data_IF_385464421090
#
_entry.id   IF_385464421090
#
_cell.length_a   1.000
_cell.length_b   1.000
_cell.length_c   1.000
_cell.angle_alpha   90.00
_cell.angle_beta   90.00
_cell.angle_gamma   90.00
#
_symmetry.space_group_name_H-M   'P 1'
#
loop_
_entity.id
_entity.type
_entity.pdbx_description
1 polymer ?
#
# COMPACT_ATOMS: atom_id res chain seq x y z
N UNK A 1 9.65 14.33 -14.25
CA UNK A 1 11.19 14.11 -14.38
C UNK A 1 12.07 14.85 -15.38
N UNK A 2 13.34 15.35 -15.22
CA UNK A 2 14.01 16.28 -15.86
C UNK A 2 14.64 15.18 -17.33
N UNK A 3 14.53 16.68 -18.09
CA UNK A 3 14.76 16.24 -19.79
C UNK A 3 15.67 15.60 -19.74
N UNK A 4 17.24 15.54 -19.14
CA UNK A 4 18.15 14.58 -18.32
C UNK A 4 17.46 13.23 -18.52
N UNK A 5 16.76 13.12 -17.57
CA UNK A 5 16.12 11.78 -17.63
C UNK A 5 15.63 10.89 -18.22
N UNK A 6 14.95 12.03 -19.33
CA UNK A 6 14.37 11.31 -20.61
C UNK A 6 15.63 11.32 -21.31
N UNK A 7 16.50 11.83 -21.59
CA UNK A 7 17.72 11.79 -22.54
C UNK A 7 18.66 10.53 -22.07
N UNK A 8 18.57 10.21 -20.99
CA UNK A 8 18.88 9.02 -20.31
C UNK A 8 18.41 7.85 -21.26
N UNK A 9 17.39 8.00 -20.17
CA UNK A 9 16.26 6.67 -20.93
C UNK A 9 16.46 6.69 -22.50
N UNK A 10 16.32 7.22 -23.36
CA UNK A 10 16.44 6.96 -24.71
C UNK A 10 18.19 6.55 -25.38
N UNK A 11 18.80 6.84 -24.47
CA UNK A 11 19.95 6.58 -24.97
C UNK A 11 20.67 4.88 -24.17
N UNK A 12 19.86 4.63 -23.33
CA UNK A 12 19.90 3.46 -23.09
C UNK A 12 19.16 2.00 -24.15
N UNK A 13 18.31 2.54 -24.99
CA UNK A 13 18.09 1.58 -26.16
C UNK A 13 16.63 0.42 -25.63
N UNK A 14 15.62 1.08 -24.66
CA UNK A 14 14.72 0.56 -24.20
C UNK A 14 14.87 -0.45 -23.60
N UNK A 15 16.27 -0.42 -22.96
CA UNK A 15 16.98 -1.92 -22.13
C UNK A 15 16.76 -1.71 -20.91
N UNK A 16 15.34 -1.43 -20.43
CA UNK A 16 15.02 -0.79 -19.31
C UNK A 16 13.45 -1.44 -18.67
N UNK A 17 13.94 -1.53 -17.56
CA UNK A 17 12.53 -1.63 -17.12
C UNK A 17 11.94 -1.30 -15.90
N UNK A 18 10.42 -0.64 -15.21
CA UNK A 18 10.61 -0.02 -14.11
C UNK A 18 10.08 -0.80 -13.17
N UNK A 19 10.26 -0.91 -12.05
CA UNK A 19 9.83 -1.87 -10.74
C UNK A 19 9.02 -0.65 -10.25
N UNK A 20 8.03 -1.01 -9.86
CA UNK A 20 6.88 -0.71 -8.74
C UNK A 20 6.75 1.29 -9.53
N UNK A 21 6.67 1.74 -10.02
CA UNK A 21 6.88 2.44 -11.15
C UNK A 21 6.20 2.71 -12.70
N UNK A 22 5.56 3.73 -13.03
CA UNK A 22 5.06 3.69 -14.23
C UNK A 22 5.39 5.36 -14.63
N UNK A 23 5.83 5.38 -15.86
CA UNK A 23 6.22 6.86 -16.11
C UNK A 23 4.85 7.26 -17.52
N UNK A 24 4.59 8.20 -17.09
CA UNK A 24 3.63 8.58 -18.22
C UNK A 24 4.11 9.33 -19.75
N UNK A 25 3.70 9.04 -20.84
CA UNK A 25 4.18 9.24 -21.99
C UNK A 25 5.57 9.23 -22.51
N UNK A 26 6.01 7.74 -21.68
CA UNK A 26 7.32 6.88 -22.00
C UNK A 26 6.60 6.03 -22.18
N UNK A 27 7.24 5.00 -23.16
CA UNK A 27 7.35 3.45 -23.56
C UNK A 27 7.78 3.03 -23.31
N UNK A 28 8.13 2.71 -22.23
CA UNK A 28 8.94 1.57 -21.48
C UNK A 28 8.33 0.29 -20.53
N UNK A 29 8.73 -0.59 -20.60
CA UNK A 29 8.38 -2.01 -19.78
C UNK A 29 8.11 -1.48 -18.07
N UNK A 30 6.71 -1.78 -17.72
CA UNK A 30 6.78 -1.35 -16.02
C UNK A 30 6.27 -3.00 -15.60
N UNK A 31 6.32 -3.19 -14.74
CA UNK A 31 5.79 -4.27 -13.71
C UNK A 31 5.68 -3.39 -12.01
N UNK A 32 4.28 -3.65 -12.20
CA UNK A 32 3.71 -2.76 -10.75
C UNK A 32 2.97 -3.66 -9.93
N UNK A 33 2.40 -3.57 -8.88
CA UNK A 33 2.01 -4.03 -8.00
C UNK A 33 -0.06 -3.77 -8.41
N UNK A 34 -0.70 -4.21 -8.33
CA UNK A 34 -1.92 -3.80 -8.69
C UNK A 34 -2.94 -3.57 -7.33
N UNK A 35 -2.32 -2.09 -7.00
CA UNK A 35 -2.97 -1.57 -5.66
C UNK A 35 -3.92 -1.18 -5.69
N UNK A 36 -5.34 -1.07 -6.92
CA UNK A 36 -6.62 -0.80 -7.12
C UNK A 36 -7.02 -2.05 -6.79
N UNK A 37 -6.59 -3.24 -7.02
CA UNK A 37 -7.36 -4.37 -6.57
C UNK A 37 -7.32 -4.63 -5.30
N UNK A 38 -5.81 -4.69 -4.87
CA UNK A 38 -5.21 -4.76 -2.95
C UNK A 38 -5.92 -4.11 -2.66
N UNK A 39 -6.34 -3.15 -2.67
CA UNK A 39 -6.64 -2.14 -1.41
C UNK A 39 -8.47 -2.47 -1.67
N UNK A 40 -9.29 -2.68 -2.93
CA UNK A 40 -10.67 -2.89 -3.12
C UNK A 40 -10.78 -4.52 -2.22
N UNK A 41 -9.57 -5.27 -1.83
CA UNK A 41 -9.77 -6.62 -1.84
C UNK A 41 -9.64 -6.16 -0.02
N UNK A 42 -9.04 -5.27 0.36
CA UNK A 42 -8.50 -5.48 1.19
C UNK A 42 -10.02 -4.74 2.36
N UNK A 43 -10.08 -3.43 1.52
CA UNK A 43 -11.76 -3.09 2.07
C UNK A 43 -12.74 -3.85 2.31
N UNK A 44 -12.78 -4.27 1.04
CA UNK A 44 -14.13 -5.69 1.21
C UNK A 44 -13.97 -6.37 2.11
N UNK A 45 -12.79 -6.56 2.32
CA UNK A 45 -12.31 -8.22 3.08
C UNK A 45 -12.89 -7.36 4.82
N UNK A 46 -12.38 -6.40 5.14
CA UNK A 46 -13.04 -5.72 6.39
C UNK A 46 -14.76 -5.68 6.13
N UNK A 47 -15.10 -5.17 5.32
CA UNK A 47 -16.26 -4.78 5.49
C UNK A 47 -17.02 -6.43 5.22
N UNK A 48 -16.58 -7.48 4.65
CA UNK A 48 -17.11 -8.58 5.19
C UNK A 48 -16.96 -9.16 6.36
N UNK A 49 -16.37 -8.82 7.32
CA UNK A 49 -15.98 -8.68 8.87
C UNK A 49 -16.93 -8.00 9.45
N UNK A 50 -18.05 -7.28 8.77
CA UNK A 50 -18.79 -6.49 9.30
C UNK A 50 -18.12 -4.98 9.63
N UNK A 51 -17.71 -4.77 9.39
CA UNK A 51 -16.87 -3.32 9.81
C UNK A 51 -17.57 -2.04 8.96
N UNK A 52 -18.32 -1.04 9.17
CA UNK A 52 -18.69 -0.24 8.42
C UNK A 52 -18.31 1.77 8.76
N UNK A 53 -17.19 1.36 9.66
CA UNK A 53 -16.33 2.79 9.91
C UNK A 53 -15.24 2.19 9.44
N UNK A 54 -14.42 2.87 8.64
CA UNK A 54 -12.86 2.00 8.39
C UNK A 54 -12.00 3.62 8.63
N UNK A 55 -10.69 3.47 9.38
CA UNK A 55 -9.90 4.65 8.66
C UNK A 55 -9.17 3.93 7.95
N UNK A 56 -8.39 5.00 7.70
CA UNK A 56 -7.06 5.21 6.65
C UNK A 56 -5.86 6.09 7.18
N UNK A 57 -4.50 5.31 7.39
CA UNK A 57 -3.55 5.83 7.85
C UNK A 57 -2.01 5.45 6.88
N UNK A 58 -2.15 6.72 5.86
CA UNK A 58 -1.06 6.59 4.29
C UNK A 58 0.20 7.14 5.11
N UNK A 59 1.09 6.92 4.02
CA UNK A 59 2.50 7.42 4.11
C UNK A 59 2.27 8.94 2.92
N UNK A 60 3.34 9.77 2.90
CA UNK A 60 3.39 10.97 2.03
C UNK A 60 4.83 10.75 1.29
N UNK A 61 5.28 10.65 0.39
CA UNK A 61 6.48 10.94 -0.44
C UNK A 61 6.76 12.45 -0.93
N UNK A 62 7.72 12.77 -0.56
CA UNK A 62 7.74 14.25 -0.51
C UNK A 62 9.73 13.90 -1.49
N UNK A 63 9.32 14.62 -2.56
CA UNK A 63 11.11 15.01 -3.34
C UNK A 63 11.83 16.07 -2.12
N UNK A 64 12.89 16.08 -2.93
CA UNK A 64 13.91 16.92 -2.22
C UNK A 64 14.21 18.53 -2.67
N UNK A 65 12.72 18.81 -3.75
CA UNK A 65 12.32 19.81 -4.15
C UNK A 65 10.98 20.48 -3.93
N UNK A 66 10.60 19.68 -2.51
CA UNK A 66 9.30 19.59 -2.21
C UNK A 66 8.09 18.92 -2.67
N UNK A 67 8.16 18.06 -3.69
CA UNK A 67 7.31 18.09 -4.40
C UNK A 67 6.36 16.65 -4.08
N UNK A 68 5.00 16.52 -3.30
CA UNK A 68 4.58 15.67 -2.95
C UNK A 68 3.95 14.58 -4.22
N UNK A 69 4.02 13.27 -3.75
CA UNK A 69 3.40 12.07 -4.12
C UNK A 69 2.62 11.94 -3.86
N UNK A 70 1.25 11.59 -3.88
CA UNK A 70 0.20 11.23 -2.84
C UNK A 70 -0.04 9.70 -2.97
N UNK A 71 -0.50 9.27 -2.09
CA UNK A 71 -0.38 7.86 -1.81
C UNK A 71 -1.62 7.56 -2.79
N UNK A 72 -1.48 6.34 -3.84
CA UNK A 72 -2.43 5.80 -4.93
C UNK A 72 -3.53 5.07 -4.22
N UNK A 73 -2.85 4.47 -3.07
CA UNK A 73 -3.86 3.64 -2.20
C UNK A 73 -4.84 4.56 -1.33
N UNK A 74 -4.92 5.80 -1.36
CA UNK A 74 -6.20 6.83 -0.69
C UNK A 74 -7.40 6.61 -1.36
N UNK A 75 -6.81 7.14 -2.74
CA UNK A 75 -8.12 7.01 -3.70
C UNK A 75 -8.59 6.45 -4.09
N UNK A 76 -7.96 5.07 -3.80
CA UNK A 76 -8.76 3.43 -3.77
C UNK A 76 -9.57 3.35 -2.69
N UNK A 77 -8.83 3.88 -1.98
CA UNK A 77 -9.83 3.51 -0.61
C UNK A 77 -10.79 4.48 -0.34
N UNK A 78 -11.24 6.00 -0.49
CA UNK A 78 -11.77 6.34 -0.59
C UNK A 78 -13.45 6.13 -1.35
N UNK A 79 -12.52 5.69 -2.77
CA UNK A 79 -13.73 5.10 -3.91
C UNK A 79 -14.42 3.82 -3.26
N UNK A 80 -13.99 3.20 -3.30
CA UNK A 80 -14.42 1.83 -2.14
C UNK A 80 -15.42 1.68 -1.31
N UNK A 81 -14.78 2.52 -0.70
CA UNK A 81 -15.42 2.83 0.90
C UNK A 81 -17.07 3.92 0.57
N UNK A 82 -16.78 4.80 -0.53
CA UNK A 82 -18.34 5.41 -0.97
C UNK A 82 -18.95 4.22 -1.44
N UNK A 83 -18.62 2.98 -2.67
CA UNK A 83 -19.50 2.31 -3.34
C UNK A 83 -19.73 1.50 -2.41
N UNK A 84 -19.38 1.18 -1.17
CA UNK A 84 -19.66 0.03 0.13
C UNK A 84 -20.66 0.83 1.11
N UNK A 85 -20.57 2.45 0.97
CA UNK A 85 -21.03 2.97 2.63
C UNK A 85 -20.68 2.98 3.45
N UNK A 86 -19.00 3.28 3.78
CA UNK A 86 -18.17 2.91 4.23
C UNK A 86 -17.55 4.14 4.95
N UNK A 87 -18.21 4.71 6.79
CA UNK A 87 -17.53 5.93 7.13
C UNK A 87 -16.49 5.81 7.50
N UNK A 88 -15.69 7.00 6.75
CA UNK A 88 -14.09 7.48 6.62
C UNK A 88 -14.13 8.83 6.78
N UNK A 89 -15.00 9.41 7.06
CA UNK A 89 -14.52 10.92 7.53
C UNK A 89 -14.11 11.11 8.59
N UNK A 90 -13.18 12.11 9.09
CA UNK A 90 -12.07 12.24 10.24
C UNK A 90 -11.58 11.66 10.50
N UNK A 91 -11.60 10.52 9.57
CA UNK A 91 -10.50 8.78 10.10
C UNK A 91 -9.42 8.55 8.60
N UNK A 92 -8.73 10.11 8.02
CA UNK A 92 -7.73 9.80 7.31
C UNK A 92 -6.72 10.60 7.69
N UNK A 93 -5.94 10.07 7.82
CA UNK A 93 -4.53 10.63 8.30
C UNK A 93 -3.23 10.25 7.14
N UNK A 94 -2.23 10.98 6.86
CA UNK A 94 -1.16 11.17 6.40
C UNK A 94 0.50 11.90 6.76
N UNK A 95 1.22 10.89 7.21
CA UNK A 95 2.56 11.53 7.25
C UNK A 95 3.72 10.93 6.64
N UNK A 96 4.74 10.82 7.34
CA UNK A 96 6.16 9.89 6.41
C UNK A 96 5.94 7.86 6.78
N UNK A 97 6.31 7.38 5.31
CA UNK A 97 6.25 5.92 5.53
C UNK A 97 7.01 5.75 6.68
N UNK A 98 7.09 5.74 8.26
CA UNK A 98 7.66 5.29 8.94
C UNK A 98 6.44 4.75 10.20
N UNK A 99 7.27 3.37 11.04
CA UNK A 99 6.65 3.53 12.81
C UNK A 99 6.38 4.34 13.43
N UNK A 100 7.18 5.67 13.29
CA UNK A 100 7.23 6.67 14.18
C UNK A 100 5.74 7.54 13.90
N UNK A 101 5.52 7.90 12.62
CA UNK A 101 4.78 8.05 12.05
C UNK A 101 3.28 7.82 12.31
N UNK A 102 3.22 6.25 11.67
CA UNK A 102 2.19 5.58 12.19
C UNK A 102 1.45 5.49 13.53
N UNK A 103 2.62 5.46 14.73
CA UNK A 103 2.07 5.87 16.15
C UNK A 103 1.36 7.39 16.60
N UNK A 104 2.44 8.31 15.82
CA UNK A 104 2.22 9.83 15.90
C UNK A 104 0.37 9.62 15.38
N UNK A 105 -0.17 9.18 14.30
CA UNK A 105 -1.07 9.48 13.49
C UNK A 105 -1.69 8.98 14.52
N UNK A 106 -1.61 7.62 14.73
CA UNK A 106 -2.74 7.02 15.53
C UNK A 106 -2.94 7.32 16.70
N UNK A 107 -1.87 7.79 17.71
CA UNK A 107 -1.74 8.96 19.11
C UNK A 107 -2.43 10.09 18.91
N UNK A 108 -2.82 10.78 17.61
CA UNK A 108 -3.65 12.22 17.32
C UNK A 108 -5.09 11.80 17.39
N UNK A 109 -5.28 10.23 16.58
CA UNK A 109 -6.54 9.66 16.11
C UNK A 109 -7.20 9.03 17.71
N UNK A 110 -6.64 8.77 18.55
CA UNK A 110 -6.91 8.52 19.99
C UNK A 110 -7.28 9.67 20.82
N UNK A 111 -6.98 10.70 20.70
CA UNK A 111 -6.97 12.05 21.21
C UNK A 111 -8.72 12.93 20.77
N UNK A 112 -8.70 12.72 19.69
CA UNK A 112 -9.86 12.81 19.49
C UNK A 112 -11.22 12.61 19.78
N UNK A 113 -10.66 11.51 20.12
CA UNK A 113 -12.37 10.51 21.06
C UNK A 113 -12.79 9.56 20.43
N UNK A 114 -13.05 9.50 19.59
CA UNK A 114 -13.96 9.00 18.05
C UNK A 114 -12.73 8.10 17.20
N UNK A 115 -13.12 6.72 17.14
CA UNK A 115 -12.05 5.71 16.43
C UNK A 115 -13.34 5.38 15.62
N UNK A 116 -12.77 4.31 14.69
CA UNK A 116 -13.62 3.69 13.49
C UNK A 116 -13.14 2.37 13.99
N UNK A 117 -14.10 1.00 13.55
CA UNK A 117 -13.44 0.07 13.91
C UNK A 117 -12.71 -0.82 13.40
N UNK A 118 -12.27 -0.43 12.27
CA UNK A 118 -10.60 -0.46 11.87
C UNK A 118 -9.87 0.29 11.17
N UNK A 119 -8.74 -0.57 10.79
CA UNK A 119 -8.15 1.02 10.70
C UNK A 119 -7.24 0.13 9.28
N UNK A 120 -7.09 0.60 7.94
CA UNK A 120 -6.11 0.66 7.16
C UNK A 120 -4.96 0.71 7.02
N UNK A 121 -3.83 0.48 7.38
CA UNK A 121 -2.63 1.50 6.93
C UNK A 121 -1.94 1.00 5.49
N UNK A 122 -1.18 1.98 5.09
CA UNK A 122 -0.99 1.53 3.81
C UNK A 122 0.70 1.22 3.86
N UNK A 123 0.81 0.63 4.97
CA UNK A 123 2.56 -0.04 5.26
C UNK A 123 2.52 -0.97 6.28
N UNK A 124 3.39 -1.79 6.52
CA UNK A 124 3.16 -2.84 7.61
C UNK A 124 3.58 -1.97 8.71
N UNK A 125 4.91 -0.94 8.36
CA UNK A 125 5.49 0.11 9.37
C UNK A 125 4.58 0.91 10.27
N UNK A 126 3.71 1.64 9.32
CA UNK A 126 3.07 2.25 9.76
C UNK A 126 1.83 1.50 10.86
N UNK A 127 1.26 0.35 10.31
CA UNK A 127 0.55 -0.40 10.94
C UNK A 127 0.96 -0.78 12.26
N UNK A 128 2.34 -1.39 12.24
CA UNK A 128 3.57 -2.10 13.50
C UNK A 128 3.02 -0.50 14.76
N UNK A 129 3.24 0.81 14.28
CA UNK A 129 3.38 1.88 14.93
C UNK A 129 2.08 2.02 15.47
N UNK A 130 0.57 2.02 14.72
CA UNK A 130 -0.44 2.48 14.98
C UNK A 130 -0.81 1.23 15.85
N UNK A 131 -0.62 0.24 15.81
CA UNK A 131 -1.17 -0.91 17.13
C UNK A 131 -0.04 -0.80 18.31
N UNK A 132 0.85 -0.12 18.51
CA UNK A 132 1.74 -0.05 19.27
C UNK A 132 0.93 1.40 20.30
N UNK A 133 0.69 2.24 19.50
CA UNK A 133 -0.11 3.68 20.08
C UNK A 133 -1.42 2.93 20.44
N UNK A 134 -2.28 2.11 19.55
CA UNK A 134 -3.52 1.43 20.66
C UNK A 134 -3.16 0.63 21.84
N UNK A 135 -2.22 0.06 21.69
CA UNK A 135 -2.13 -0.92 22.86
C UNK A 135 -1.85 -0.01 23.79
N UNK A 136 -0.43 1.25 24.02
CA UNK A 136 -0.27 1.56 25.01
C UNK A 136 -1.46 2.77 25.31
N UNK A 137 -2.73 2.56 25.15
CA UNK A 137 -3.75 3.39 25.28
C UNK A 137 -5.00 2.63 26.07
N UNK A 138 -4.45 1.54 25.68
CA UNK A 138 -5.14 0.03 26.76
C UNK A 138 -6.24 -0.22 25.85
N UNK A 139 -6.12 -0.26 24.13
CA UNK A 139 -6.71 -0.39 23.37
C UNK A 139 -6.60 -2.14 22.75
N UNK A 140 -7.40 -3.27 22.95
CA UNK A 140 -7.12 -4.29 22.38
C UNK A 140 -7.43 -4.73 20.68
N UNK A 141 -6.68 -5.06 20.27
CA UNK A 141 -6.30 -5.59 19.11
C UNK A 141 -6.54 -7.35 18.98
N UNK A 142 -7.59 -7.30 18.23
CA UNK A 142 -8.42 -7.20 17.43
C UNK A 142 -9.99 -6.70 17.93
N UNK A 143 -10.19 -7.02 18.74
CA UNK A 143 -11.09 -6.75 20.03
C UNK A 143 -12.05 -5.86 19.85
N UNK A 144 -11.42 -4.55 20.01
CA UNK A 144 -11.63 -2.57 19.88
C UNK A 144 -11.74 -2.52 18.50
N UNK A 145 -10.44 -2.41 17.98
CA UNK A 145 -10.30 -2.59 16.89
C UNK A 145 -9.33 -3.05 15.89
N UNK A 146 -9.91 -3.05 14.79
CA UNK A 146 -9.10 -4.13 13.58
C UNK A 146 -7.97 -3.04 13.26
N UNK A 147 -7.02 -4.14 12.94
CA UNK A 147 -5.67 -3.37 12.54
C UNK A 147 -5.30 -4.29 10.84
N UNK A 148 -5.39 -3.71 10.00
CA UNK A 148 -4.52 -4.15 8.38
C UNK A 148 -3.39 -3.40 8.09
N UNK A 149 -2.21 -4.24 7.42
CA UNK A 149 -1.64 -3.68 7.05
C UNK A 149 -1.14 -3.69 5.84
N UNK A 150 0.02 -3.54 4.75
CA UNK A 150 0.33 -3.49 3.07
C UNK A 150 1.57 -3.71 3.23
N UNK A 151 2.14 -4.91 2.42
CA UNK A 151 3.52 -5.23 2.03
C UNK A 151 3.69 -6.64 2.72
N UNK A 152 3.49 -6.73 3.77
CA UNK A 152 3.31 -8.53 4.32
C UNK A 152 4.59 -8.81 4.49
N UNK A 153 5.68 -7.48 5.29
CA UNK A 153 6.97 -7.69 5.97
C UNK A 153 7.32 -8.65 6.56
N UNK A 154 8.40 -9.08 7.29
CA UNK A 154 8.80 -10.18 8.28
C UNK A 154 8.22 -9.83 9.15
N UNK A 155 8.53 -8.59 9.78
CA UNK A 155 7.87 -8.11 11.39
C UNK A 155 6.38 -8.44 11.33
N UNK A 156 5.87 -8.19 10.54
CA UNK A 156 4.24 -8.50 10.42
C UNK A 156 3.81 -9.71 11.19
N UNK A 157 4.56 -10.93 10.69
CA UNK A 157 3.80 -12.21 11.96
C UNK A 157 4.60 -11.89 13.01
N UNK A 158 5.30 -11.29 13.70
CA UNK A 158 5.59 -11.16 14.91
C UNK A 158 5.36 -10.18 15.85
N UNK A 159 4.32 -9.62 15.03
CA UNK A 159 3.75 -8.56 15.81
C UNK A 159 2.30 -9.42 16.61
N UNK A 160 2.07 -8.41 18.04
CA UNK A 160 1.24 -9.19 18.94
C UNK A 160 -0.20 -8.02 18.43
N UNK A 161 -1.50 -8.80 18.12
CA UNK A 161 -1.48 -10.03 17.50
C UNK A 161 -0.87 -9.87 15.75
N UNK A 162 -0.41 -11.03 15.66
CA UNK A 162 0.44 -11.28 14.33
C UNK A 162 -0.69 -10.14 13.54
N UNK A 163 0.08 -9.27 12.49
CA UNK A 163 -0.72 -8.24 11.37
C UNK A 163 -0.97 -8.98 10.32
N UNK A 164 -2.72 -8.94 10.34
CA UNK A 164 -3.15 -9.04 8.97
C UNK A 164 -2.66 -8.22 7.83
N UNK A 165 -2.49 -8.64 6.95
CA UNK A 165 -1.68 -7.30 5.63
C UNK A 165 -2.08 -8.51 4.25
N UNK A 166 -1.51 -6.83 3.09
CA UNK A 166 -1.81 -7.07 1.90
C UNK A 166 -0.20 -7.36 1.14
N UNK A 167 -0.09 -8.79 0.96
CA UNK A 167 0.96 -8.96 0.84
C UNK A 167 1.51 -8.78 -0.89
N UNK A 168 2.52 -8.11 -0.71
CA UNK A 168 3.36 -7.40 -1.93
C UNK A 168 4.04 -8.47 -2.90
N UNK A 169 4.00 -9.06 -3.45
CA UNK A 169 4.65 -9.93 -3.99
C UNK A 169 6.27 -9.30 -4.85
N UNK A 170 7.24 -8.28 -3.93
CA UNK A 170 8.17 -7.71 -4.29
C UNK A 170 9.26 -8.70 -5.04
N UNK A 171 9.72 -9.68 -4.40
CA UNK A 171 10.38 -11.02 -5.35
C UNK A 171 9.94 -11.07 -6.15
N UNK A 172 8.91 -11.54 -6.64
CA UNK A 172 8.06 -12.04 -7.77
C UNK A 172 8.67 -10.91 -8.39
N UNK A 173 8.57 -9.59 -8.83
CA UNK A 173 8.89 -8.59 -9.25
C UNK A 173 9.87 -8.58 -10.09
N UNK A 174 10.87 -8.84 -8.74
CA UNK A 174 12.36 -8.73 -9.09
C UNK A 174 12.90 -9.83 -9.74
N UNK A 175 12.32 -11.17 -9.90
CA UNK A 175 12.44 -12.09 -10.91
C UNK A 175 11.99 -11.60 -12.37
N UNK A 176 10.71 -11.42 -12.50
CA UNK A 176 10.33 -10.73 -13.75
C UNK A 176 10.71 -9.55 -13.93
N UNK A 177 11.61 -8.86 -13.30
CA UNK A 177 11.89 -7.46 -14.15
C UNK A 177 13.34 -8.24 -14.69
N UNK A 178 14.22 -9.16 -14.11
CA UNK A 178 15.23 -9.79 -14.53
C UNK A 178 14.99 -10.72 -16.18
N UNK A 179 14.13 -11.44 -16.09
CA UNK A 179 13.26 -11.89 -17.01
C UNK A 179 13.51 -11.18 -18.31
N UNK A 180 12.74 -9.78 -18.21
CA UNK A 180 12.46 -8.82 -18.98
C UNK A 180 13.33 -8.44 -19.80
N UNK A 181 14.25 -8.12 -18.81
CA UNK A 181 15.52 -7.50 -19.34
C UNK A 181 16.50 -8.54 -20.10
N UNK A 182 16.60 -9.60 -19.76
CA UNK A 182 17.32 -10.76 -20.54
C UNK A 182 16.85 -10.94 -21.57
N UNK A 183 15.52 -11.28 -21.61
CA UNK A 183 15.01 -11.58 -22.72
C UNK A 183 15.37 -10.17 -23.81
N UNK A 184 14.93 -8.63 -23.54
CA UNK A 184 15.53 -7.75 -24.34
C UNK A 184 16.95 -7.97 -25.04
N UNK A 185 18.16 -8.36 -23.93
CA UNK A 185 19.21 -8.64 -24.55
C UNK A 185 19.36 -9.71 -25.49
N UNK A 186 18.86 -10.62 -25.68
CA UNK A 186 18.57 -11.72 -26.39
C UNK A 186 17.69 -11.18 -27.33
N UNK A 187 16.98 -10.49 -27.67
CA UNK A 187 16.49 -9.90 -29.05
C UNK A 187 17.80 -8.90 -29.84
N UNK A 188 17.81 -9.59 -30.75
CA UNK A 188 18.88 -8.87 -32.41
C UNK A 188 17.78 -8.05 -32.81
N UNK A 189 16.42 -7.95 -32.73
CA UNK A 189 15.34 -7.00 -33.36
C UNK A 189 14.68 -6.49 -32.39
N UNK A 190 14.53 -5.14 -32.93
CA UNK A 190 13.83 -4.00 -32.55
C UNK A 190 12.67 -3.99 -32.84
N UNK A 191 12.50 -4.70 -33.96
CA UNK A 191 10.97 -4.94 -34.51
C UNK A 191 9.54 -5.71 -33.64
N UNK A 192 10.27 -6.30 -32.60
CA UNK A 192 9.06 -7.66 -32.38
C UNK A 192 9.12 -7.16 -30.38
N UNK A 193 9.92 -5.97 -30.05
CA UNK A 193 9.85 -5.54 -28.61
C UNK A 193 8.42 -4.23 -28.86
N UNK A 194 7.39 -4.76 -28.00
CA UNK A 194 6.58 -4.14 -27.24
C UNK A 194 6.55 -3.59 -25.71
N UNK A 195 6.87 -2.21 -25.57
CA UNK A 195 6.44 -2.23 -24.19
C UNK A 195 5.17 -2.70 -23.53
N UNK A 196 5.77 -3.32 -22.18
CA UNK A 196 4.68 -3.69 -21.44
C UNK A 196 4.05 -3.32 -20.37
N UNK A 197 3.01 -3.24 -19.92
CA UNK A 197 2.48 -2.59 -18.19
C UNK A 197 2.48 -3.89 -17.65
N UNK A 198 2.92 -4.26 -16.55
CA UNK A 198 2.42 -5.92 -15.76
C UNK A 198 2.29 -5.30 -14.57
N UNK A 199 0.94 -6.07 -14.10
CA UNK A 199 0.40 -5.49 -12.54
C UNK A 199 0.53 -7.16 -12.08
N UNK A 200 0.74 -6.94 -10.89
CA UNK A 200 1.27 -8.16 -10.20
C UNK A 200 0.10 -7.70 -8.42
N UNK A 201 -0.55 -9.36 -8.80
CA UNK A 201 -2.05 -9.61 -8.07
C UNK A 201 -1.30 -9.40 -6.18
N UNK A 202 -1.63 -8.71 -5.04
CA UNK A 202 -1.18 -8.90 -3.71
C UNK A 202 -2.05 -9.21 -2.94
N UNK A 203 -2.33 -10.34 -3.27
CA UNK A 203 -3.40 -11.30 -2.12
C UNK A 203 -3.28 -10.74 -0.11
N UNK A 204 -4.55 -11.17 0.33
CA UNK A 204 -4.19 -10.59 1.42
C UNK A 204 -3.84 -11.47 2.19
N UNK A 205 -2.81 -11.54 3.55
CA UNK A 205 -2.41 -12.76 4.17
C UNK A 205 -3.01 -12.57 5.68
N UNK A 206 -3.77 -13.60 5.63
CA UNK A 206 -4.94 -13.03 6.99
C UNK A 206 -4.41 -13.75 7.87
N UNK A 207 -4.59 -12.71 8.85
CA UNK A 207 -3.60 -13.59 10.42
C UNK A 207 -4.35 -13.14 11.34
N UNK A 208 -4.42 -12.21 12.76
CA UNK A 208 -5.11 -12.07 13.99
C UNK A 208 -5.55 -10.98 13.90
N UNK A 209 -5.37 -9.98 13.22
CA UNK A 209 -5.11 -8.85 13.35
C UNK A 209 -6.77 -7.68 13.30
N UNK A 210 -7.31 -8.64 12.41
CA UNK A 210 -8.63 -8.44 11.99
C UNK A 210 -9.53 -9.54 12.24
N UNK A 211 -10.86 -8.59 12.79
CA UNK A 211 -11.88 -9.71 13.52
C UNK A 211 -13.45 -8.62 13.16
N UNK A 212 -14.43 -9.71 13.63
CA UNK A 212 -15.71 -8.73 13.35
C UNK A 212 -15.83 -7.94 14.61
N UNK A 213 -16.41 -6.77 14.39
CA UNK A 213 -16.47 -5.45 15.08
C UNK A 213 -17.24 -5.45 16.98
N UNK A 214 -16.90 -5.29 17.56
CA UNK A 214 -17.67 -5.59 18.84
C UNK A 214 -19.75 -4.75 18.05
N UNK A 215 -20.24 -5.54 18.45
CA UNK A 215 -21.78 -4.55 18.50
C UNK A 215 -21.88 -3.53 18.71
N UNK A 216 -22.05 -2.43 18.51
CA UNK A 216 -22.41 -1.35 18.91
C UNK A 216 -23.80 -1.17 19.47
#
# INVERSE_FOLDING_TARGET
YTTLFRSLLHSLNNKIVFLDMTVENIEITSISLDFRQAVSDAIKYLYDLGHRTVGFIGGIEQLEDGTIFPDKRLNTFTDICDALNIKYDGFIMQDKFSTSSGYKMMSEMISKGNLPTAIFAASDHIAIGAMRALQENGYKIPEDISVMGFDNTELSEYTNPPLTTVNAPVYAMGIYGIRFILNMMKSKSTDYYSPMRVYLPCPIKVRNSCAKPKKL
#
